data_IF_763575653752
#
_entry.id   IF_763575653752
#
_cell.length_a   1.000
_cell.length_b   1.000
_cell.length_c   1.000
_cell.angle_alpha   90.00
_cell.angle_beta   90.00
_cell.angle_gamma   90.00
#
_symmetry.space_group_name_H-M   'P 1'
#
loop_
_entity.id
_entity.type
_entity.pdbx_description
1 polymer ?
#
# COMPACT_ATOMS: atom_id res chain seq x y z
N UNK A 1 19.47 23.81 3.72
CA UNK A 1 19.07 22.98 2.86
C UNK A 1 19.00 23.10 1.21
N UNK A 2 19.13 22.09 0.68
CA UNK A 2 19.42 22.59 -0.75
C UNK A 2 17.68 22.68 -1.49
N UNK A 3 16.54 23.57 -1.44
CA UNK A 3 15.70 23.48 -2.08
C UNK A 3 15.19 22.62 -3.25
N UNK A 4 16.14 22.47 -4.17
CA UNK A 4 16.26 21.14 -5.53
C UNK A 4 16.04 19.76 -4.44
N UNK A 5 16.91 19.81 -3.66
CA UNK A 5 16.91 18.22 -3.20
C UNK A 5 17.13 18.64 -1.33
N UNK A 6 15.53 18.43 -1.19
CA UNK A 6 15.57 18.45 0.49
C UNK A 6 15.82 17.61 1.54
N UNK A 7 15.94 15.93 1.00
CA UNK A 7 16.13 14.77 1.15
C UNK A 7 18.03 14.50 1.56
N UNK A 8 18.29 15.31 0.15
CA UNK A 8 19.99 14.66 0.02
C UNK A 8 19.86 13.39 -0.95
N UNK A 9 18.98 13.13 -2.02
CA UNK A 9 19.06 11.74 -2.23
C UNK A 9 18.66 11.94 -3.54
N UNK A 10 18.02 12.89 -4.00
CA UNK A 10 17.78 12.89 -5.51
C UNK A 10 18.22 12.28 -7.07
N UNK A 11 19.57 12.73 -6.64
CA UNK A 11 20.56 11.60 -7.70
C UNK A 11 20.62 10.56 -7.71
N UNK A 12 20.28 9.83 -6.57
CA UNK A 12 20.16 8.06 -6.16
C UNK A 12 19.01 7.76 -7.07
N UNK A 13 17.64 8.52 -7.59
CA UNK A 13 17.01 8.12 -8.49
C UNK A 13 16.89 8.40 -9.70
N UNK A 14 17.09 7.64 -10.88
CA UNK A 14 17.78 7.75 -12.04
C UNK A 14 16.67 8.55 -12.96
N UNK A 15 15.05 8.41 -12.98
CA UNK A 15 13.72 8.62 -12.95
C UNK A 15 13.51 10.16 -13.08
N UNK A 16 14.39 11.25 -12.12
CA UNK A 16 14.57 12.27 -12.11
C UNK A 16 15.17 13.00 -13.14
N UNK A 17 16.33 12.21 -13.76
CA UNK A 17 17.12 12.71 -15.06
C UNK A 17 16.36 12.21 -16.46
N UNK A 18 15.29 11.54 -16.50
CA UNK A 18 14.19 10.74 -17.19
C UNK A 18 13.18 11.68 -17.62
N UNK A 19 12.53 11.84 -16.66
CA UNK A 19 11.28 12.59 -16.45
C UNK A 19 10.90 13.43 -15.24
N UNK A 20 9.80 14.08 -15.01
CA UNK A 20 9.14 14.50 -13.59
C UNK A 20 8.13 13.77 -13.66
N UNK A 21 8.19 13.06 -12.71
CA UNK A 21 7.42 11.90 -12.34
C UNK A 21 6.90 12.16 -11.00
N UNK A 22 5.11 12.21 -11.15
CA UNK A 22 4.51 12.01 -10.35
C UNK A 22 3.21 11.05 -10.11
N UNK A 23 3.74 10.03 -10.43
CA UNK A 23 2.97 9.03 -10.83
C UNK A 23 3.35 7.70 -9.54
N UNK A 24 3.71 8.07 -8.51
CA UNK A 24 4.21 6.95 -7.65
C UNK A 24 3.51 6.16 -6.31
N UNK A 25 1.97 6.50 -7.01
CA UNK A 25 0.67 6.18 -5.94
C UNK A 25 0.45 5.04 -7.17
N UNK A 26 1.21 4.39 -8.78
CA UNK A 26 1.02 3.84 -9.07
C UNK A 26 1.78 2.40 -9.07
N UNK A 27 2.94 3.12 -9.20
CA UNK A 27 4.24 2.51 -8.82
C UNK A 27 5.51 3.30 -8.49
N UNK A 28 6.31 3.04 -8.06
CA UNK A 28 7.17 4.44 -7.41
C UNK A 28 8.35 3.44 -7.95
N UNK A 29 9.50 4.63 -8.38
CA UNK A 29 10.68 4.04 -9.23
C UNK A 29 11.49 3.78 -8.01
N UNK A 30 12.69 2.98 -7.92
CA UNK A 30 13.32 2.46 -7.06
C UNK A 30 14.68 3.06 -7.22
N UNK A 31 15.15 3.70 -5.95
CA UNK A 31 16.87 4.20 -6.28
C UNK A 31 17.90 3.55 -6.94
N UNK A 32 19.21 3.78 -7.24
CA UNK A 32 20.18 2.82 -8.06
C UNK A 32 20.35 1.10 -6.76
N UNK A 33 20.26 2.07 -5.85
CA UNK A 33 21.09 1.07 -4.70
C UNK A 33 20.04 0.09 -4.30
N UNK A 34 18.86 0.06 -4.21
CA UNK A 34 17.81 -0.78 -4.45
C UNK A 34 17.56 -2.16 -6.00
N UNK A 35 17.61 -1.10 -6.86
CA UNK A 35 17.97 -1.89 -7.97
C UNK A 35 19.24 -2.91 -8.09
N UNK A 36 20.27 -2.11 -7.83
CA UNK A 36 21.75 -2.77 -7.72
C UNK A 36 21.32 -4.06 -7.45
N UNK A 37 20.72 -4.06 -6.03
CA UNK A 37 20.65 -5.74 -5.71
C UNK A 37 20.01 -6.46 -6.26
N UNK A 38 18.85 -6.25 -6.76
CA UNK A 38 17.97 -7.60 -7.88
C UNK A 38 19.09 -7.54 -8.95
N UNK A 39 20.19 -6.22 -9.75
CA UNK A 39 21.15 -6.82 -10.55
C UNK A 39 21.97 -8.39 -10.27
N UNK A 40 22.59 -7.89 -8.85
CA UNK A 40 23.46 -8.74 -8.03
C UNK A 40 22.59 -10.06 -8.09
N UNK A 41 21.44 -10.03 -7.30
CA UNK A 41 20.70 -11.19 -7.18
C UNK A 41 20.81 -12.35 -8.27
N UNK A 42 20.84 -11.53 -9.38
CA UNK A 42 20.35 -12.37 -11.05
C UNK A 42 21.89 -13.09 -11.63
N UNK A 43 22.99 -12.01 -11.00
CA UNK A 43 23.99 -12.22 -11.68
C UNK A 43 25.48 -13.74 -10.53
N UNK A 44 24.62 -12.79 -9.18
CA UNK A 44 25.15 -14.75 -8.44
C UNK A 44 24.34 -16.08 -8.71
N UNK A 45 23.29 -15.68 -8.90
CA UNK A 45 22.14 -17.09 -9.96
C UNK A 45 23.04 -17.28 -11.39
N UNK A 46 23.68 -16.30 -11.64
CA UNK A 46 24.46 -16.89 -12.91
C UNK A 46 25.74 -17.51 -12.77
N UNK A 47 26.07 -16.95 -11.64
CA UNK A 47 27.55 -17.22 -10.71
C UNK A 47 27.90 -18.51 -10.35
N UNK A 48 28.12 -17.78 -8.92
CA UNK A 48 27.63 -18.85 -8.28
C UNK A 48 26.91 -18.52 -6.82
N UNK A 49 25.17 -19.51 -6.89
CA UNK A 49 23.96 -18.84 -6.29
C UNK A 49 24.40 -18.80 -4.84
N UNK A 50 23.06 -18.30 -4.44
CA UNK A 50 23.08 -18.26 -2.72
C UNK A 50 22.66 -19.81 -2.45
N UNK A 51 22.97 -20.15 -0.97
CA UNK A 51 22.39 -21.50 -0.58
C UNK A 51 20.85 -20.96 0.10
N UNK A 52 20.44 -22.36 0.37
CA UNK A 52 18.48 -21.69 0.16
C UNK A 52 18.99 -21.32 2.08
N UNK A 53 19.92 -21.70 2.75
CA UNK A 53 20.06 -21.13 4.22
C UNK A 53 20.10 -19.41 4.40
N UNK A 54 20.81 -18.93 3.70
CA UNK A 54 20.84 -17.74 3.29
C UNK A 54 19.47 -17.31 2.63
N UNK A 55 19.07 -17.36 1.91
CA UNK A 55 18.22 -17.49 1.12
C UNK A 55 16.74 -16.95 2.22
N UNK A 56 16.71 -17.92 2.76
CA UNK A 56 15.76 -18.12 4.27
C UNK A 56 15.85 -16.88 5.05
N UNK A 57 17.11 -17.15 5.35
CA UNK A 57 17.29 -16.21 6.60
C UNK A 57 17.25 -14.67 5.53
N UNK A 58 17.57 -14.35 4.83
CA UNK A 58 16.88 -12.91 4.01
C UNK A 58 15.55 -12.60 3.85
N UNK A 59 14.59 -13.97 4.06
CA UNK A 59 12.88 -13.60 4.17
C UNK A 59 12.61 -13.04 5.62
N UNK A 60 13.64 -14.18 6.81
CA UNK A 60 13.44 -13.88 7.61
C UNK A 60 13.70 -12.15 8.25
N UNK A 61 14.74 -11.68 7.92
CA UNK A 61 15.29 -10.48 7.92
C UNK A 61 14.60 -9.48 7.36
N UNK A 62 14.06 -9.77 6.36
CA UNK A 62 12.83 -9.28 5.41
C UNK A 62 11.13 -9.11 6.36
N UNK A 63 10.60 -9.89 7.01
CA UNK A 63 10.11 -10.30 7.96
C UNK A 63 10.10 -9.07 9.35
N UNK A 64 11.59 -9.09 10.00
CA UNK A 64 11.70 -8.40 11.16
C UNK A 64 11.75 -7.09 10.65
N UNK A 65 12.11 -6.51 9.39
CA UNK A 65 12.06 -5.33 8.86
C UNK A 65 10.75 -4.82 8.89
N UNK A 66 10.16 -5.69 8.18
CA UNK A 66 8.60 -4.96 8.16
C UNK A 66 7.77 -4.90 9.67
N UNK A 67 8.69 -5.81 10.26
CA UNK A 67 7.56 -5.95 11.52
C UNK A 67 8.23 -4.53 12.21
N UNK A 68 9.53 -4.08 12.12
CA UNK A 68 9.59 -2.89 12.94
C UNK A 68 9.24 -1.90 11.56
N UNK A 69 9.54 -1.77 10.87
CA UNK A 69 8.91 -0.59 10.16
C UNK A 69 7.13 -0.05 10.28
N UNK A 70 6.34 -1.16 10.92
CA UNK A 70 4.83 -0.99 11.35
C UNK A 70 4.22 -1.23 12.83
N UNK A 71 5.59 -1.31 13.92
CA UNK A 71 5.59 -1.82 15.00
C UNK A 71 4.90 -2.97 15.64
N UNK A 72 5.23 -4.41 14.71
CA UNK A 72 4.93 -5.53 14.61
C UNK A 72 6.08 -6.70 15.47
N UNK A 73 5.84 -7.78 16.26
CA UNK A 73 6.78 -8.66 16.12
C UNK A 73 6.92 -9.57 14.47
N UNK A 74 8.22 -10.13 14.69
CA UNK A 74 8.51 -10.62 13.65
C UNK A 74 7.88 -12.30 13.17
N UNK A 75 7.27 -13.00 14.53
CA UNK A 75 5.92 -13.78 14.12
C UNK A 75 4.78 -13.34 13.26
N UNK A 76 4.45 -11.93 13.91
CA UNK A 76 3.17 -11.36 13.13
C UNK A 76 2.84 -11.65 11.86
N UNK A 77 4.35 -11.63 11.29
CA UNK A 77 4.12 -11.24 9.59
C UNK A 77 4.39 -12.55 9.08
N UNK A 78 3.88 -12.35 7.75
CA UNK A 78 3.71 -13.18 6.50
C UNK A 78 4.36 -12.67 5.72
N UNK A 79 4.78 -13.63 4.47
CA UNK A 79 4.98 -13.53 2.96
C UNK A 79 4.35 -13.87 2.66
N UNK A 80 3.70 -12.70 1.69
CA UNK A 80 2.49 -13.41 0.67
C UNK A 80 2.91 -12.95 -0.82
N UNK A 81 2.27 -12.77 -1.88
CA UNK A 81 2.11 -12.66 -3.38
C UNK A 81 1.95 -11.35 -3.51
N UNK A 82 0.83 -10.68 -3.49
CA UNK A 82 -0.12 -9.27 -3.27
C UNK A 82 -0.93 -8.96 -2.04
N UNK A 83 -1.24 -7.75 -2.00
CA UNK A 83 -2.28 -7.67 -1.25
C UNK A 83 -3.84 -8.23 -1.47
N UNK A 84 -4.20 -8.40 -2.69
CA UNK A 84 -5.30 -9.12 -2.86
C UNK A 84 -5.00 -10.84 -2.65
N UNK A 85 -4.31 -11.01 -2.36
CA UNK A 85 -4.11 -12.91 -1.27
C UNK A 85 -3.96 -12.51 -0.20
N UNK A 86 -3.43 -11.54 0.80
CA UNK A 86 -3.78 -11.12 2.11
C UNK A 86 -5.70 -10.98 2.47
N UNK A 87 -6.74 -10.55 1.69
CA UNK A 87 -7.89 -10.00 2.02
C UNK A 87 -8.22 -11.21 1.64
N UNK A 88 -7.98 -12.22 0.38
CA UNK A 88 -8.68 -13.39 0.25
C UNK A 88 -8.34 -14.43 1.82
N UNK A 89 -7.20 -14.46 2.26
CA UNK A 89 -6.99 -15.36 2.97
C UNK A 89 -7.65 -14.67 4.73
N UNK A 90 -7.73 -13.30 5.27
CA UNK A 90 -8.57 -12.94 5.71
C UNK A 90 -10.57 -13.47 5.87
N UNK A 91 -10.50 -13.20 4.32
CA UNK A 91 -12.21 -13.74 4.58
C UNK A 91 -12.56 -14.95 4.60
N UNK A 92 -11.07 -15.57 4.04
CA UNK A 92 -11.20 -16.97 4.40
C UNK A 92 -11.17 -17.77 5.50
N UNK A 93 -10.13 -17.13 6.48
CA UNK A 93 -10.20 -17.44 8.03
C UNK A 93 -11.21 -17.39 8.84
N UNK A 94 -11.96 -16.28 8.31
CA UNK A 94 -13.39 -15.39 9.07
C UNK A 94 -14.39 -16.65 8.91
N UNK A 95 -14.28 -18.28 7.58
CA UNK A 95 -15.27 -18.91 7.24
C UNK A 95 -16.55 -18.28 7.68
N UNK A 96 -16.93 -16.68 6.56
CA UNK A 96 -18.26 -16.37 6.88
C UNK A 96 -19.76 -17.18 6.21
N UNK A 97 -20.12 -17.15 6.92
CA UNK A 97 -22.07 -17.49 6.93
C UNK A 97 -22.83 -16.82 6.30
N UNK A 98 -23.88 -17.54 5.09
CA UNK A 98 -24.72 -16.71 4.74
C UNK A 98 -25.82 -15.52 5.89
N UNK A 99 -26.21 -14.46 5.78
CA UNK A 99 -26.38 -13.70 7.07
C UNK A 99 -25.00 -13.08 7.86
N UNK A 100 -24.33 -13.34 7.28
CA UNK A 100 -23.52 -12.40 7.97
C UNK A 100 -23.07 -11.15 7.11
N UNK A 101 -22.34 -10.52 7.41
CA UNK A 101 -22.00 -8.83 6.62
C UNK A 101 -20.50 -8.58 6.98
N UNK A 102 -19.97 -7.84 5.79
CA UNK A 102 -18.96 -7.23 5.50
C UNK A 102 -19.01 -5.92 5.59
N UNK A 103 -18.45 -4.88 6.05
CA UNK A 103 -18.86 -3.45 5.92
C UNK A 103 -17.71 -2.91 5.47
N UNK A 104 -17.66 -1.67 4.55
CA UNK A 104 -16.55 -1.45 3.22
C UNK A 104 -17.13 0.34 2.93
N UNK A 105 -15.92 0.88 2.57
CA UNK A 105 -16.31 1.93 1.58
C UNK A 105 -16.26 2.02 0.37
N UNK A 106 -16.58 3.15 -0.03
CA UNK A 106 -16.41 3.52 -2.10
C UNK A 106 -15.13 4.04 -2.20
N UNK A 107 -14.36 4.27 -1.57
CA UNK A 107 -12.64 4.42 -1.43
C UNK A 107 -11.58 3.64 -1.48
N UNK A 108 -12.18 2.04 -1.30
CA UNK A 108 -11.46 0.91 -1.17
C UNK A 108 -10.86 0.75 -2.38
N UNK A 109 -9.45 -0.01 -2.42
CA UNK A 109 -9.37 -0.67 -3.83
C UNK A 109 -10.42 -1.18 -4.31
N UNK A 110 -10.38 -1.11 -5.84
CA UNK A 110 -11.11 -2.10 -6.91
C UNK A 110 -11.15 -3.43 -7.39
N UNK A 111 -10.11 -3.81 -6.87
CA UNK A 111 -9.65 -5.88 -6.64
C UNK A 111 -10.79 -6.24 -5.19
N UNK A 112 -10.59 -5.41 -4.45
CA UNK A 112 -11.75 -5.75 -2.81
C UNK A 112 -13.23 -6.17 -3.57
N UNK A 113 -13.44 -5.28 -4.10
CA UNK A 113 -15.00 -5.39 -4.71
C UNK A 113 -15.21 -6.63 -5.70
N UNK A 114 -14.44 -6.98 -6.63
CA UNK A 114 -14.60 -8.45 -7.05
C UNK A 114 -14.48 -9.21 -6.36
N UNK A 115 -13.83 -9.45 -5.10
CA UNK A 115 -13.86 -10.22 -3.65
C UNK A 115 -15.36 -10.32 -3.46
N UNK A 116 -15.61 -9.14 -2.68
CA UNK A 116 -16.87 -9.00 -2.35
C UNK A 116 -18.38 -9.51 -3.32
N UNK A 117 -17.78 -8.85 -4.63
CA UNK A 117 -19.06 -9.36 -5.55
C UNK A 117 -19.51 -11.10 -5.44
N UNK A 118 -18.18 -11.81 -5.05
CA UNK A 118 -18.13 -13.06 -5.31
C UNK A 118 -18.71 -13.70 -3.72
N UNK A 119 -18.54 -12.64 -2.98
CA UNK A 119 -19.17 -13.39 -0.93
C UNK A 119 -20.44 -13.03 -1.44
N UNK A 120 -20.48 -11.94 -1.87
CA UNK A 120 -22.56 -12.06 -2.20
C UNK A 120 -23.24 -12.98 -2.94
N UNK A 121 -23.04 -13.25 -4.04
CA UNK A 121 -23.34 -14.80 -4.41
C UNK A 121 -23.39 -15.67 -3.32
N UNK A 122 -23.13 -15.79 -2.60
CA UNK A 122 -22.55 -16.76 -1.54
C UNK A 122 -23.72 -16.49 -0.45
N UNK A 123 -24.38 -15.38 -0.54
CA UNK A 123 -24.96 -14.89 0.53
C UNK A 123 -24.70 -14.08 2.02
N UNK A 124 -23.47 -13.65 1.99
CA UNK A 124 -22.45 -12.43 2.82
C UNK A 124 -23.46 -11.02 2.20
N UNK A 125 -23.87 -10.54 2.63
CA UNK A 125 -23.97 -8.83 2.73
C UNK A 125 -23.18 -8.02 2.73
N UNK A 126 -23.08 -7.37 1.71
CA UNK A 126 -21.83 -5.82 1.69
C UNK A 126 -22.22 -4.85 2.07
N UNK A 127 -22.55 -4.63 2.59
CA UNK A 127 -22.25 -2.67 3.32
C UNK A 127 -21.73 -1.73 2.57
N UNK A 128 -21.72 -0.96 1.62
CA UNK A 128 -20.79 0.12 1.34
C UNK A 128 -20.58 1.88 2.06
N UNK A 129 -20.03 2.32 2.78
CA UNK A 129 -20.16 3.17 3.42
C UNK A 129 -20.08 4.86 2.08
N UNK A 130 -20.48 5.17 1.80
CA UNK A 130 -20.52 6.61 0.90
C UNK A 130 -19.73 7.39 1.63
N UNK A 131 -18.51 7.89 0.88
CA UNK A 131 -17.63 9.51 0.89
C UNK A 131 -18.69 10.45 1.78
N UNK A 132 -18.14 11.30 2.04
CA UNK A 132 -19.07 12.55 1.72
C UNK A 132 -19.05 13.72 1.08
N UNK A 133 -19.34 14.66 0.74
CA UNK A 133 -19.53 15.73 -0.39
C UNK A 133 -17.85 16.12 -0.70
N UNK A 134 -17.18 16.22 0.52
CA UNK A 134 -15.85 16.98 0.60
C UNK A 134 -14.79 15.55 -0.01
N UNK A 135 -15.03 14.59 0.13
CA UNK A 135 -14.50 13.22 -0.52
C UNK A 135 -13.72 12.70 0.58
N UNK A 136 -14.15 12.95 1.93
CA UNK A 136 -13.85 12.51 3.21
C UNK A 136 -14.98 11.11 3.57
N UNK A 137 -14.43 9.60 4.41
CA UNK A 137 -15.07 8.83 4.96
C UNK A 137 -14.48 9.00 6.46
N UNK A 138 -15.53 9.82 7.44
CA UNK A 138 -14.94 9.70 8.76
C UNK A 138 -15.93 8.39 9.45
N UNK A 139 -15.25 7.87 10.58
CA UNK A 139 -15.63 6.50 11.41
C UNK A 139 -17.28 6.71 10.97
N UNK A 140 -17.62 8.13 11.32
CA UNK A 140 -19.60 7.96 11.50
C UNK A 140 -20.06 7.83 10.13
N UNK A 141 -19.57 7.37 8.73
CA UNK A 141 -19.77 6.85 7.52
C UNK A 141 -20.14 5.52 7.95
N UNK A 142 -19.27 4.74 8.45
CA UNK A 142 -19.50 3.42 8.64
C UNK A 142 -20.51 2.96 10.14
N UNK A 143 -20.59 3.51 10.95
CA UNK A 143 -21.26 3.15 12.43
C UNK A 143 -22.31 2.98 12.00
N UNK A 144 -23.39 2.96 11.23
CA UNK A 144 -25.01 3.21 10.64
C UNK A 144 -24.72 2.05 10.12
N UNK A 145 -23.54 1.31 9.45
CA UNK A 145 -23.64 0.08 8.53
C UNK A 145 -23.35 -1.09 9.65
N UNK A 146 -22.55 -1.27 11.00
CA UNK A 146 -22.24 -1.67 11.63
C UNK A 146 -23.57 -3.14 12.08
N UNK A 147 -23.48 -3.97 12.73
CA UNK A 147 -24.36 -4.65 13.46
C UNK A 147 -23.59 -6.26 14.07
N UNK A 148 -24.63 -7.11 14.78
CA UNK A 148 -24.26 -8.06 15.31
C UNK A 148 -23.73 -9.39 13.86
N UNK A 149 -23.81 -9.01 13.19
CA UNK A 149 -23.46 -9.88 12.29
C UNK A 149 -22.65 -9.57 11.19
N UNK A 150 -21.88 -8.48 11.84
CA UNK A 150 -21.13 -7.40 11.02
C UNK A 150 -19.32 -8.61 11.36
N UNK A 151 -18.62 -9.25 10.41
CA UNK A 151 -17.76 -9.88 10.58
C UNK A 151 -16.53 -9.26 10.44
N UNK A 152 -16.41 -8.46 9.28
CA UNK A 152 -15.23 -7.92 8.97
C UNK A 152 -15.46 -6.04 8.46
N UNK A 153 -14.70 -5.32 8.78
CA UNK A 153 -14.49 -3.75 8.00
C UNK A 153 -13.55 -4.04 7.84
N UNK A 154 -13.53 -3.88 6.51
CA UNK A 154 -12.39 -3.50 5.73
C UNK A 154 -11.95 -2.12 4.69
N UNK A 155 -11.10 -1.74 4.68
CA UNK A 155 -10.93 -0.16 3.85
C UNK A 155 -9.15 -0.24 3.23
N UNK A 156 -9.32 0.56 2.98
CA UNK A 156 -7.96 1.13 2.08
C UNK A 156 -7.45 1.98 3.02
N UNK A 157 -5.89 2.07 3.70
CA UNK A 157 -5.92 3.05 4.79
C UNK A 157 -5.53 4.59 4.37
N UNK A 158 -5.06 4.42 2.89
CA UNK A 158 -5.32 5.56 2.25
C UNK A 158 -5.70 5.23 0.50
N UNK A 159 -6.53 5.98 0.29
CA UNK A 159 -7.64 5.70 -0.85
C UNK A 159 -6.48 5.96 -2.25
N UNK A 160 -6.70 5.00 -3.40
CA UNK A 160 -6.00 4.93 -4.47
C UNK A 160 -6.48 6.13 -5.45
N UNK A 161 -7.80 6.50 -4.58
CA UNK A 161 -8.77 7.36 -5.95
C UNK A 161 -8.50 8.87 -5.54
N UNK A 162 -8.68 9.37 -3.87
CA UNK A 162 -8.67 10.59 -3.57
C UNK A 162 -7.41 10.72 -2.83
N UNK A 163 -6.74 9.68 -2.42
CA UNK A 163 -5.77 9.73 -1.10
C UNK A 163 -6.05 10.10 0.22
N UNK A 164 -7.27 10.16 0.04
CA UNK A 164 -8.15 9.98 1.79
C UNK A 164 -7.30 9.02 2.79
N UNK A 165 -6.93 9.58 3.76
CA UNK A 165 -6.10 8.40 4.67
C UNK A 165 -7.24 8.47 5.92
N UNK A 166 -7.71 7.20 5.99
CA UNK A 166 -8.69 6.66 7.31
C UNK A 166 -8.41 7.00 8.69
N UNK A 167 -8.87 6.86 9.62
CA UNK A 167 -8.65 6.88 10.85
C UNK A 167 -8.58 5.38 11.44
N UNK A 168 -7.06 4.45 11.18
CA UNK A 168 -7.75 3.23 11.62
C UNK A 168 -7.96 3.48 12.82
N UNK A 169 -7.68 3.83 14.29
CA UNK A 169 -7.80 3.69 15.45
C UNK A 169 -8.93 3.29 15.61
N UNK A 170 -9.63 4.80 15.40
CA UNK A 170 -11.28 5.15 15.53
C UNK A 170 -12.09 3.82 14.59
N UNK A 171 -11.76 3.39 13.44
CA UNK A 171 -12.35 1.73 12.90
C UNK A 171 -12.30 0.96 13.35
N UNK A 172 -10.66 0.42 14.14
CA UNK A 172 -10.41 -0.58 14.71
C UNK A 172 -11.26 -0.18 16.15
N UNK A 173 -11.05 0.87 16.72
CA UNK A 173 -12.45 0.46 18.27
C UNK A 173 -13.56 0.40 17.46
N UNK A 174 -14.58 0.97 16.64
CA UNK A 174 -16.05 0.75 16.10
C UNK A 174 -15.75 -0.74 15.76
N UNK A 175 -15.46 -1.16 14.67
CA UNK A 175 -15.33 -2.81 14.51
C UNK A 175 -15.29 -3.40 16.18
N UNK A 176 -13.96 -3.61 16.73
CA UNK A 176 -14.08 -4.30 17.90
C UNK A 176 -15.45 -3.99 19.07
N UNK A 177 -15.84 -2.97 19.28
CA UNK A 177 -16.85 -2.38 19.69
C UNK A 177 -18.50 -3.54 19.18
N UNK A 178 -18.22 -4.03 18.25
CA UNK A 178 -19.76 -4.86 17.16
C UNK A 178 -18.91 -6.46 17.48
N UNK A 179 -17.59 -7.03 17.90
CA UNK A 179 -17.32 -8.03 17.95
C UNK A 179 -16.43 -8.23 16.25
N UNK A 180 -16.66 -7.47 15.47
CA UNK A 180 -16.44 -7.47 14.33
C UNK A 180 -14.46 -7.41 14.17
N UNK A 181 -13.80 -7.73 12.85
CA UNK A 181 -12.24 -7.72 13.33
C UNK A 181 -12.23 -6.47 11.94
N UNK A 182 -11.21 -5.94 11.73
CA UNK A 182 -10.57 -4.81 10.74
C UNK A 182 -9.64 -5.60 10.03
N UNK A 183 -9.68 -4.96 8.99
CA UNK A 183 -8.45 -5.75 7.63
C UNK A 183 -8.29 -4.32 7.14
N UNK A 184 -6.81 -3.73 6.85
CA UNK A 184 -6.64 -2.74 6.30
C UNK A 184 -5.50 -3.30 4.73
N UNK A 185 -5.85 -2.43 3.91
CA UNK A 185 -4.91 -2.22 2.95
C UNK A 185 -3.81 -1.12 3.22
N UNK A 186 -2.92 -0.88 3.09
CA UNK A 186 -1.78 -0.16 3.82
C UNK A 186 -0.43 0.28 2.37
N UNK A 187 -1.16 -0.31 1.51
CA UNK A 187 0.13 -0.44 0.40
C UNK A 187 0.12 1.46 -0.04
N UNK A 188 -0.52 1.91 0.16
CA UNK A 188 -0.33 3.60 -0.27
C UNK A 188 0.17 4.41 1.05
N UNK A 189 0.45 3.63 2.23
CA UNK A 189 1.17 4.30 2.81
C UNK A 189 2.35 3.80 3.69
N UNK A 190 2.85 2.72 3.68
CA UNK A 190 3.85 1.95 4.65
C UNK A 190 5.06 2.08 3.24
N UNK A 191 6.03 2.46 4.26
CA UNK A 191 7.17 3.51 3.36
C UNK A 191 7.24 4.58 3.60
N UNK A 192 5.83 5.60 3.74
CA UNK A 192 6.29 6.94 3.35
C UNK A 192 5.57 7.11 4.40
N UNK A 193 4.40 6.61 4.88
CA UNK A 193 3.34 7.23 6.53
C UNK A 193 3.98 6.59 7.85
N UNK A 194 4.18 7.10 9.17
CA UNK A 194 4.48 6.21 10.20
C UNK A 194 2.81 5.19 9.94
N UNK A 195 2.79 4.15 10.09
CA UNK A 195 2.37 3.08 10.63
C UNK A 195 2.36 2.62 11.87
N UNK A 196 1.59 2.63 13.12
CA UNK A 196 2.03 1.59 14.32
C UNK A 196 0.33 0.64 14.16
N UNK A 197 0.88 -0.55 13.84
CA UNK A 197 -0.22 -1.37 14.42
C UNK A 197 -1.10 -1.74 15.91
N UNK A 198 0.04 -1.47 16.48
CA UNK A 198 -0.50 -1.34 18.53
C UNK A 198 -1.29 -0.47 18.68
N UNK A 199 -0.97 0.73 18.11
CA UNK A 199 -1.30 2.12 18.54
C UNK A 199 -2.88 2.05 17.61
N UNK A 200 -2.40 1.83 16.61
CA UNK A 200 -3.99 1.56 15.68
C UNK A 200 -5.00 0.61 15.87
N UNK A 201 -4.91 -0.59 16.74
CA UNK A 201 -5.17 -1.73 17.12
C UNK A 201 -6.07 -2.71 15.92
N UNK A 202 -4.49 -2.96 15.24
CA UNK A 202 -5.19 -3.92 13.94
C UNK A 202 -5.33 -5.24 13.82
N UNK A 203 -6.35 -5.99 13.21
CA UNK A 203 -6.10 -7.02 13.69
C UNK A 203 -5.36 -7.93 11.95
N UNK A 204 -5.37 -7.44 11.01
CA UNK A 204 -4.69 -7.26 9.76
C UNK A 204 -4.51 -6.09 9.09
N UNK A 205 -3.46 -6.38 8.32
CA UNK A 205 -3.09 -5.22 7.35
C UNK A 205 -1.88 -5.77 6.46
N UNK A 206 -1.82 -5.45 4.96
CA UNK A 206 -1.20 -5.95 3.75
C UNK A 206 -0.78 -4.89 3.21
N UNK A 207 0.92 -4.85 2.64
CA UNK A 207 1.45 -3.89 2.13
C UNK A 207 1.79 -4.51 0.73
N UNK A 208 1.84 -4.60 -0.72
CA UNK A 208 2.70 -4.44 -2.03
C UNK A 208 4.02 -3.72 -1.89
N UNK A 209 5.10 -4.25 -2.27
CA UNK A 209 6.19 -3.65 -1.98
C UNK A 209 6.59 -2.74 -3.29
N UNK A 210 6.14 -2.89 -4.56
CA UNK A 210 6.66 -2.12 -5.48
C UNK A 210 5.88 -0.54 -5.71
N UNK A 211 5.40 -0.12 -4.35
CA UNK A 211 5.47 1.59 -4.02
C UNK A 211 5.91 1.95 -3.06
N UNK A 212 5.81 2.41 -2.05
CA UNK A 212 6.54 3.20 -1.35
C UNK A 212 7.11 2.89 -0.25
N UNK A 213 7.38 1.62 -0.67
CA UNK A 213 8.73 0.46 -0.03
C UNK A 213 9.35 0.21 -1.19
N UNK A 214 9.43 0.81 -2.33
CA UNK A 214 10.60 1.16 -3.10
C UNK A 214 11.28 -0.14 -3.57
N UNK A 215 10.58 -1.44 -3.11
CA UNK A 215 10.68 -2.94 -4.30
C UNK A 215 10.05 -3.24 -5.12
N UNK A 216 10.26 -4.57 -6.00
CA UNK A 216 9.78 -4.90 -7.05
C UNK A 216 8.74 -5.75 -6.90
N UNK A 217 7.60 -6.11 -7.87
CA UNK A 217 6.62 -6.81 -7.88
C UNK A 217 6.64 -8.23 -7.41
N UNK A 218 5.50 -8.92 -7.00
CA UNK A 218 5.55 -10.33 -6.76
C UNK A 218 6.09 -10.29 -5.23
N UNK A 219 6.24 -9.72 -4.21
CA UNK A 219 5.94 -9.58 -2.89
C UNK A 219 5.46 -8.81 -2.42
N UNK A 220 4.64 -9.11 -1.35
CA UNK A 220 3.63 -8.53 -0.46
C UNK A 220 4.67 -8.61 1.36
N UNK A 221 4.07 -8.11 2.07
CA UNK A 221 3.73 -8.00 3.77
C UNK A 221 2.65 -8.28 4.13
N UNK A 222 2.39 -8.97 5.19
CA UNK A 222 0.80 -9.70 5.81
C UNK A 222 1.43 -9.64 7.24
N UNK A 223 0.75 -8.51 8.27
CA UNK A 223 0.33 -8.71 9.18
C UNK A 223 -1.10 -9.12 9.32
N UNK A 224 -0.70 -10.05 10.92
CA UNK A 224 -1.79 -10.72 11.31
C UNK A 224 -1.33 -10.49 12.77
N UNK A 225 -2.48 -10.10 13.73
CA UNK A 225 -2.38 -9.80 15.17
C UNK A 225 -1.78 -11.57 15.78
N UNK A 226 -1.10 -11.66 16.79
CA UNK A 226 -0.52 -12.86 17.39
C UNK A 226 -1.77 -13.77 17.60
N UNK A 227 -3.08 -12.94 18.56
CA UNK A 227 -3.32 -14.03 18.77
C UNK A 227 -4.74 -14.45 17.93
N UNK A 228 -4.84 -13.97 16.85
CA UNK A 228 -5.62 -14.64 15.74
C UNK A 228 -4.70 -15.30 14.79
N UNK A 229 -3.27 -15.54 14.92
CA UNK A 229 -3.10 -16.77 13.97
C UNK A 229 -3.26 -18.27 13.95
N UNK A 230 -3.88 -18.35 15.32
CA UNK A 230 -4.53 -19.82 14.92
C UNK A 230 -6.29 -20.04 13.99
N UNK A 231 -6.88 -18.83 13.78
CA UNK A 231 -7.85 -18.76 12.86
C UNK A 231 -6.96 -19.37 11.59
N UNK A 232 -5.98 -19.13 11.29
CA UNK A 232 -5.37 -19.11 9.37
C UNK A 232 -5.46 -20.88 9.57
N UNK A 233 -5.89 -21.65 8.70
CA UNK A 233 -5.68 -22.64 7.89
C UNK A 233 -5.18 -22.42 6.92
N UNK A 234 -3.85 -23.05 6.33
CA UNK A 234 -3.52 -22.99 5.00
C UNK A 234 -4.52 -23.81 3.99
N UNK A 235 -4.81 -23.37 3.19
CA UNK A 235 -5.75 -23.61 2.15
C UNK A 235 -4.68 -24.20 0.90
N UNK A 236 -3.52 -23.98 0.89
CA UNK A 236 -2.43 -24.81 0.08
C UNK A 236 -1.48 -24.65 1.18
N UNK A 237 -0.92 -26.07 0.68
CA UNK A 237 0.35 -27.06 0.85
C UNK A 237 1.55 -27.13 0.49
N UNK A 238 2.49 -26.82 0.72
CA UNK A 238 4.00 -27.21 0.29
C UNK A 238 5.60 -27.66 1.06
N UNK A 239 6.62 -27.46 0.68
CA UNK A 239 7.48 -27.70 1.86
C UNK A 239 8.22 -26.38 2.49
N UNK A 240 7.37 -25.08 2.09
CA UNK A 240 8.25 -24.29 2.89
C UNK A 240 7.56 -23.64 4.48
N UNK A 241 6.49 -23.60 4.43
CA UNK A 241 5.83 -23.56 5.80
C UNK A 241 6.10 -24.96 6.41
N UNK A 242 6.72 -25.66 5.83
CA UNK A 242 6.95 -27.10 7.20
C UNK A 242 8.11 -26.66 8.67
N UNK A 243 7.80 -26.54 9.42
CA UNK A 243 8.59 -26.35 10.70
C UNK A 243 9.66 -27.96 10.56
N UNK A 244 9.06 -29.09 10.66
CA UNK A 244 9.45 -30.08 10.60
C UNK A 244 9.30 -30.93 10.14
N UNK A 245 9.97 -31.88 9.46
CA UNK A 245 9.59 -33.37 9.44
C UNK A 245 9.61 -34.34 10.47
N UNK A 246 8.40 -34.82 10.74
CA UNK A 246 8.53 -36.10 11.66
C UNK A 246 8.40 -37.59 11.13
N UNK A 247 7.82 -37.68 10.39
CA UNK A 247 7.81 -39.11 9.07
C UNK A 247 7.38 -38.34 7.43
N UNK A 248 7.25 -39.60 7.03
CA UNK A 248 6.77 -39.15 5.23
C UNK A 248 5.72 -38.61 5.47
N UNK A 249 4.66 -38.81 5.88
CA UNK A 249 3.60 -38.06 5.91
C UNK A 249 2.73 -37.41 6.93
N UNK A 250 3.90 -36.61 8.02
CA UNK A 250 3.63 -36.26 9.03
C UNK A 250 4.48 -34.60 9.01
N UNK A 251 3.82 -33.91 9.14
CA UNK A 251 4.93 -32.74 8.86
C UNK A 251 3.68 -31.32 10.09
N UNK A 252 5.18 -31.21 10.67
CA UNK A 252 4.60 -30.21 11.54
C UNK A 252 4.94 -28.68 10.89
N UNK A 253 3.50 -27.21 10.63
CA UNK A 253 3.45 -26.44 9.91
C UNK A 253 4.15 -25.35 10.94
N UNK A 254 4.37 -24.15 10.46
CA UNK A 254 5.24 -23.23 10.92
C UNK A 254 3.50 -22.86 12.21
N UNK A 255 3.75 -22.29 13.01
CA UNK A 255 1.97 -21.72 13.73
C UNK A 255 2.10 -20.02 13.67
N UNK A 256 3.18 -19.20 13.03
CA UNK A 256 3.52 -17.79 13.07
C UNK A 256 3.37 -17.43 11.77
N UNK A 257 3.85 -16.11 11.01
CA UNK A 257 3.77 -15.88 9.84
C UNK A 257 3.97 -16.69 8.93
N UNK A 258 5.19 -17.63 9.26
CA UNK A 258 5.63 -18.67 8.30
C UNK A 258 4.80 -19.20 7.52
N UNK A 259 3.23 -19.58 8.20
CA UNK A 259 2.50 -20.41 7.60
C UNK A 259 2.15 -19.90 5.95
N UNK A 260 2.01 -18.69 5.93
CA UNK A 260 1.75 -18.32 4.64
C UNK A 260 2.86 -18.55 3.30
N UNK A 261 3.74 -18.67 3.36
CA UNK A 261 4.84 -18.86 2.77
C UNK A 261 4.87 -20.82 2.52
N UNK A 262 3.78 -21.13 1.50
CA UNK A 262 3.57 -22.32 1.53
C UNK A 262 4.70 -22.70 -0.37
N UNK A 263 4.95 -21.62 -1.14
CA UNK A 263 5.71 -22.35 -1.98
C UNK A 263 7.11 -21.28 -2.10
N UNK A 264 7.98 -21.71 -2.92
CA UNK A 264 8.96 -20.60 -3.61
C UNK A 264 9.03 -19.54 -3.45
N UNK A 265 9.13 -18.70 -2.30
CA UNK A 265 9.45 -17.27 -2.77
C UNK A 265 10.41 -16.94 -4.13
N UNK A 266 9.33 -15.50 -4.44
CA UNK A 266 9.98 -14.40 -5.49
C UNK A 266 11.65 -13.90 -4.77
N UNK A 267 12.85 -14.48 -4.34
CA UNK A 267 14.15 -13.93 -3.69
C UNK A 267 14.29 -12.83 -4.18
N UNK A 268 14.53 -12.72 -5.41
CA UNK A 268 15.01 -11.51 -6.02
C UNK A 268 13.98 -10.16 -5.92
N UNK A 269 12.80 -9.97 -5.85
CA UNK A 269 12.04 -9.33 -5.10
C UNK A 269 12.36 -9.29 -3.21
N UNK A 270 12.61 -10.75 -2.56
CA UNK A 270 12.79 -10.39 -1.74
C UNK A 270 14.06 -9.37 -0.77
N UNK A 271 14.68 -9.76 -1.98
CA UNK A 271 16.20 -8.73 -1.65
C UNK A 271 16.03 -7.71 -2.09
N UNK A 272 15.02 -7.13 -3.32
CA UNK A 272 14.93 -5.38 -3.28
C UNK A 272 14.07 -4.72 -2.09
N UNK A 273 12.59 -5.91 -1.91
CA UNK A 273 12.21 -5.04 -0.78
C UNK A 273 13.13 -4.95 0.49
N UNK A 274 13.76 -5.77 0.99
CA UNK A 274 14.69 -5.79 2.21
C UNK A 274 15.69 -4.22 1.89
N UNK A 275 16.25 -4.29 0.69
CA UNK A 275 16.98 -3.21 0.45
C UNK A 275 16.43 -1.74 0.56
N UNK A 276 15.01 -1.41 -0.32
CA UNK A 276 14.11 -0.97 0.05
C UNK A 276 13.22 -0.47 1.29
N UNK A 277 13.13 -1.03 2.27
CA UNK A 277 12.92 -1.16 3.45
C UNK A 277 13.96 -0.10 4.49
N UNK A 278 15.39 -1.24 4.15
CA UNK A 278 16.69 -0.21 4.84
C UNK A 278 16.33 1.29 4.16
N UNK A 279 16.16 1.35 2.92
CA UNK A 279 16.71 2.49 2.48
C UNK A 279 15.54 3.83 2.90
N UNK A 280 14.46 3.21 3.15
CA UNK A 280 13.27 4.51 3.54
C UNK A 280 13.62 4.64 4.57
N UNK A 281 14.01 3.33 5.95
CA UNK A 281 14.10 3.46 7.17
C UNK A 281 15.30 4.36 7.68
N UNK A 282 16.85 4.74 6.72
CA UNK A 282 17.66 5.48 7.39
C UNK A 282 17.54 6.46 7.07
N UNK A 283 16.26 6.83 5.98
CA UNK A 283 16.05 8.37 5.74
C UNK A 283 15.04 8.61 6.47
N UNK A 284 14.50 7.83 7.87
CA UNK A 284 13.54 8.08 8.60
C UNK A 284 12.22 8.48 7.79
N UNK A 285 11.33 7.45 8.63
CA UNK A 285 9.85 8.29 8.06
C UNK A 285 9.03 8.55 8.64
N UNK A 286 9.14 9.19 9.69
CA UNK A 286 8.63 10.70 9.79
C UNK A 286 9.19 11.80 9.05
N UNK A 287 10.55 12.18 8.39
CA UNK A 287 11.38 12.44 7.93
C UNK A 287 10.55 12.86 6.38
N UNK A 288 10.98 11.28 5.96
CA UNK A 288 10.03 11.24 4.43
C UNK A 288 8.40 11.91 4.38
N UNK A 289 7.71 11.16 5.04
CA UNK A 289 6.22 11.94 5.90
C UNK A 289 6.20 13.07 5.88
N UNK A 290 6.89 14.43 6.49
CA UNK A 290 6.48 15.47 6.67
C UNK A 290 6.76 16.57 5.52
N UNK A 291 7.98 15.61 4.54
CA UNK A 291 8.19 16.29 2.76
C UNK A 291 7.13 15.74 1.92
N UNK A 292 6.63 14.65 2.02
CA UNK A 292 5.62 14.11 1.07
C UNK A 292 4.56 14.61 1.50
N UNK A 293 3.94 14.70 2.39
CA UNK A 293 2.94 15.68 2.57
C UNK A 293 2.80 17.02 2.79
N UNK A 294 3.81 17.67 2.86
CA UNK A 294 4.25 19.31 2.51
C UNK A 294 4.17 19.40 0.86
N UNK A 295 4.70 18.56 0.35
CA UNK A 295 4.36 18.66 -1.64
C UNK A 295 2.91 18.94 -1.60
N UNK A 296 2.31 17.50 -0.84
CA UNK A 296 0.70 17.44 -1.33
C UNK A 296 -0.10 18.95 -1.01
N UNK A 297 0.12 19.18 0.24
CA UNK A 297 -0.66 20.79 0.68
C UNK A 297 -0.20 21.64 -0.16
N UNK A 298 1.24 22.26 -0.77
CA UNK A 298 1.76 22.42 -1.69
C UNK A 298 1.08 22.85 -3.03
N UNK A 299 0.87 21.31 -3.93
CA UNK A 299 -0.12 21.43 -4.82
C UNK A 299 -1.14 20.89 -4.73
N UNK A 300 -1.86 20.78 -3.41
CA UNK A 300 -3.65 21.31 -3.34
C UNK A 300 -4.02 22.68 -3.57
N UNK A 301 -3.05 23.56 -3.06
CA UNK A 301 -3.42 24.91 -2.74
C UNK A 301 -2.97 25.65 -4.14
N UNK A 302 -2.06 25.25 -4.85
CA UNK A 302 -1.84 25.44 -6.44
C UNK A 302 -2.93 25.15 -7.44
N UNK A 303 -3.51 23.43 -7.14
CA UNK A 303 -4.77 23.75 -7.65
C UNK A 303 -6.26 23.97 -7.67
N UNK A 304 -6.25 24.96 -6.00
CA UNK A 304 -7.35 25.76 -5.22
C UNK A 304 -6.88 27.12 -6.64
N UNK A 305 -5.85 27.71 -6.52
CA UNK A 305 -5.81 29.01 -6.76
C UNK A 305 -5.70 28.52 -8.79
N UNK A 306 -5.63 27.49 -9.12
CA UNK A 306 -6.01 27.63 -10.69
C UNK A 306 -7.35 26.87 -10.66
N UNK A 307 -8.33 27.07 -9.63
CA UNK A 307 -10.07 26.82 -9.74
C UNK A 307 -9.97 25.29 -9.91
N UNK A 308 -9.31 24.32 -10.13
CA UNK A 308 -9.93 22.88 -10.25
C UNK A 308 -10.92 22.22 -8.87
N UNK A 309 -11.51 21.24 -9.07
CA UNK A 309 -12.34 20.68 -8.20
C UNK A 309 -11.43 19.59 -7.69
N UNK A 310 -11.10 20.11 -6.55
CA UNK A 310 -10.11 19.07 -5.94
C UNK A 310 -11.38 18.04 -4.85
N UNK A 311 -10.35 16.34 -5.28
CA UNK A 311 -11.05 15.44 -5.16
C UNK A 311 -10.37 14.83 -3.60
N UNK A 312 -9.32 15.44 -3.05
CA UNK A 312 -8.92 15.28 -2.03
C UNK A 312 -8.98 16.19 -0.87
N UNK A 313 -9.29 15.53 0.42
CA UNK A 313 -10.22 16.28 1.59
C UNK A 313 -8.80 17.62 1.95
N UNK A 314 -9.86 18.45 2.52
CA UNK A 314 -8.90 19.92 3.09
C UNK A 314 -8.21 19.23 4.57
N UNK A 315 -6.89 19.45 4.47
CA UNK A 315 -6.01 18.98 5.35
C UNK A 315 -5.35 17.56 5.42
N UNK A 316 -5.82 16.81 4.46
CA UNK A 316 -5.35 15.39 4.47
C UNK A 316 -3.83 15.15 4.47
N UNK A 317 -3.50 14.08 4.94
CA UNK A 317 -2.12 13.61 5.68
C UNK A 317 -1.70 12.15 5.15
N UNK A 318 -1.86 12.55 3.61
CA UNK A 318 -0.94 11.64 2.57
C UNK A 318 -0.34 12.25 1.29
N UNK A 319 0.53 11.40 0.90
CA UNK A 319 1.25 12.20 -0.46
C UNK A 319 0.58 12.10 -1.70
N UNK A 320 -0.95 11.64 -2.28
CA UNK A 320 -1.82 11.66 -3.20
C UNK A 320 -2.55 12.64 -3.00
N UNK A 321 -2.81 13.36 -3.91
CA UNK A 321 -3.40 14.26 -4.39
C UNK A 321 -4.19 14.21 -5.49
N UNK A 322 -5.74 14.42 -5.72
CA UNK A 322 -6.29 14.21 -6.92
C UNK A 322 -7.60 15.17 -7.04
N UNK A 323 -7.53 15.41 -8.63
CA UNK A 323 -8.49 16.62 -8.99
C UNK A 323 -9.37 16.17 -9.79
N UNK A 324 -10.33 16.81 -10.19
CA UNK A 324 -11.13 16.39 -11.85
C UNK A 324 -11.13 17.69 -12.59
N UNK A 325 -11.37 17.71 -14.27
CA UNK A 325 -10.54 18.10 -14.81
C UNK A 325 -11.62 18.60 -15.89
N UNK A 326 -12.05 19.92 -17.12
CA UNK A 326 -13.04 19.90 -17.83
C UNK A 326 -12.47 20.73 -19.23
N UNK A 327 -11.08 20.37 -18.89
CA UNK A 327 -10.14 20.53 -20.32
C UNK A 327 -10.02 19.20 -21.31
N UNK A 328 -9.90 19.47 -22.13
CA UNK A 328 -9.90 18.07 -23.40
C UNK A 328 -8.58 17.19 -22.54
N UNK A 329 -9.11 15.78 -22.48
CA UNK A 329 -8.21 15.11 -22.14
C UNK A 329 -6.86 14.92 -22.67
N UNK A 330 -7.09 14.64 -24.28
CA UNK A 330 -6.34 14.51 -25.56
C UNK A 330 -4.87 15.63 -24.95
N UNK A 331 -5.55 16.85 -25.24
CA UNK A 331 -4.77 18.29 -25.04
C UNK A 331 -4.39 18.35 -23.45
N UNK A 332 -4.49 17.70 -22.47
CA UNK A 332 -3.68 17.44 -21.38
C UNK A 332 -2.61 16.54 -21.45
N UNK A 333 -2.54 15.58 -22.01
CA UNK A 333 -1.96 14.29 -22.18
C UNK A 333 -0.40 14.73 -23.15
N UNK A 334 -0.92 15.40 -24.05
CA UNK A 334 0.01 15.37 -25.00
C UNK A 334 0.76 17.07 -24.54
N UNK A 335 0.04 17.93 -23.95
CA UNK A 335 1.01 19.05 -23.51
C UNK A 335 1.89 18.66 -22.22
N UNK A 336 1.52 17.28 -20.93
CA UNK A 336 2.31 16.60 -20.20
C UNK A 336 3.55 15.89 -20.85
N UNK A 337 2.99 15.05 -22.07
CA UNK A 337 3.76 14.34 -22.84
C UNK A 337 4.87 15.49 -23.26
N UNK A 338 4.86 16.30 -23.82
CA UNK A 338 5.72 17.40 -24.54
C UNK A 338 6.68 17.91 -23.39
N UNK A 339 5.74 18.54 -21.82
CA UNK A 339 6.78 18.49 -20.97
C UNK A 339 7.58 17.37 -20.09
N UNK A 340 7.54 16.25 -20.89
CA UNK A 340 7.88 14.82 -20.14
C UNK A 340 7.43 14.97 -18.40
N UNK A 341 6.25 14.63 -18.87
CA UNK A 341 5.80 14.67 -17.14
C UNK A 341 4.60 13.56 -17.29
N UNK A 342 5.10 12.39 -16.13
CA UNK A 342 4.34 11.11 -15.76
C UNK A 342 3.52 11.46 -14.81
N UNK A 343 2.18 11.35 -14.92
CA UNK A 343 0.71 11.47 -14.07
C UNK A 343 -0.23 10.04 -14.09
N UNK A 344 -1.22 9.97 -13.62
CA UNK A 344 -1.84 8.93 -13.62
C UNK A 344 -3.30 9.99 -14.20
N UNK A 345 -3.90 9.37 -15.06
CA UNK A 345 -5.37 9.52 -15.14
C UNK A 345 -6.43 8.48 -14.93
N UNK A 346 -7.57 8.70 -14.89
CA UNK A 346 -8.18 8.16 -14.16
C UNK A 346 -9.79 8.60 -14.50
N UNK A 347 -10.56 7.78 -14.17
CA UNK A 347 -12.16 7.82 -14.50
C UNK A 347 -12.36 8.22 -16.06
N UNK A 348 -12.13 7.50 -16.83
CA UNK A 348 -12.02 7.85 -18.33
C UNK A 348 -11.25 9.54 -18.95
N UNK A 349 -10.28 9.79 -17.96
CA UNK A 349 -9.30 11.10 -17.93
C UNK A 349 -9.71 12.32 -17.86
N UNK A 350 -11.30 11.53 -17.04
CA UNK A 350 -11.71 13.52 -16.60
C UNK A 350 -11.28 13.85 -14.94
N UNK A 351 -10.25 12.76 -14.47
CA UNK A 351 -9.46 13.03 -13.43
C UNK A 351 -8.13 13.21 -13.48
N UNK A 352 -6.70 13.99 -12.83
CA UNK A 352 -5.10 13.25 -12.35
C UNK A 352 -5.45 13.27 -11.11
N UNK A 353 -4.83 11.97 -10.70
CA UNK A 353 -4.17 12.05 -9.72
C UNK A 353 -2.79 11.88 -9.62
N UNK A 354 -1.97 12.59 -8.51
CA UNK A 354 -0.35 13.07 -8.56
C UNK A 354 -0.10 12.04 -7.09
N UNK A 355 1.14 11.25 -6.80
CA UNK A 355 1.66 10.98 -5.84
C UNK A 355 2.98 11.13 -5.89
N UNK A 356 3.11 12.22 -4.99
CA UNK A 356 4.49 12.64 -4.83
C UNK A 356 5.50 11.73 -4.24
N UNK A 357 6.49 11.32 -4.53
CA UNK A 357 7.44 10.36 -3.81
C UNK A 357 8.77 11.58 -3.08
N UNK A 358 9.46 10.99 -2.01
CA UNK A 358 10.59 11.32 -1.53
C UNK A 358 11.48 11.98 -2.55
N UNK A 359 11.23 11.19 -3.44
CA UNK A 359 12.81 12.00 -4.64
C UNK A 359 11.98 13.67 -5.45
N UNK A 360 11.01 13.82 -5.26
CA UNK A 360 10.22 15.20 -5.88
C UNK A 360 10.28 16.01 -5.01
N UNK A 361 10.69 17.39 -5.51
CA UNK A 361 10.17 18.55 -5.16
C UNK A 361 9.44 19.79 -5.38
N UNK A 362 9.50 20.64 -4.76
CA UNK A 362 8.18 22.13 -5.54
C UNK A 362 8.76 22.11 -6.96
N UNK A 363 9.73 22.46 -7.64
CA UNK A 363 9.80 22.49 -8.95
C UNK A 363 9.09 21.74 -9.54
N UNK A 364 9.19 20.30 -9.38
CA UNK A 364 8.78 19.67 -10.38
C UNK A 364 6.95 19.71 -10.07
N UNK A 365 6.43 20.11 -8.84
CA UNK A 365 4.92 20.43 -8.98
C UNK A 365 4.49 22.16 -9.70
N UNK A 366 6.00 22.77 -9.43
CA UNK A 366 5.47 24.01 -10.33
C UNK A 366 5.58 23.91 -11.86
N UNK A 367 6.55 23.15 -12.39
CA UNK A 367 6.61 22.82 -14.01
C UNK A 367 4.91 21.96 -13.77
N UNK A 368 4.23 21.15 -13.08
CA UNK A 368 3.01 20.91 -13.36
C UNK A 368 2.05 22.07 -13.54
N UNK A 369 2.02 22.74 -12.27
CA UNK A 369 1.11 23.38 -12.20
C UNK A 369 1.09 24.54 -13.41
N UNK A 370 2.61 24.48 -14.45
CA UNK A 370 2.72 25.73 -15.09
C UNK A 370 2.22 25.16 -16.34
N UNK A 371 1.89 23.88 -16.69
CA UNK A 371 1.50 23.20 -17.53
C UNK A 371 -0.08 22.94 -17.89
N UNK A 372 -0.61 23.08 -16.95
CA UNK A 372 -2.29 23.07 -16.46
C UNK A 372 -2.53 24.44 -16.46
N UNK A 373 -1.84 25.99 -16.47
CA UNK A 373 -2.51 27.18 -15.84
C UNK A 373 -2.37 27.43 -17.36
N UNK A 374 -1.68 27.06 -18.67
CA UNK A 374 -1.36 27.58 -19.42
C UNK A 374 -2.31 27.01 -20.81
N UNK A 375 -2.78 25.99 -19.91
CA UNK A 375 -4.10 25.24 -20.46
C UNK A 375 -5.56 25.83 -20.33
N UNK A 376 -5.37 26.82 -19.17
CA UNK A 376 -6.85 27.23 -19.45
C UNK A 376 -7.00 29.09 -19.69
N UNK A 377 -5.57 29.40 -20.37
CA UNK A 377 -5.66 30.78 -21.32
C UNK A 377 -5.40 30.31 -22.32
#
# INVERSE_FOLDING_TARGET
MNENDPLGIRDQFPVVNQATYLASASICPSPVAVTQVGVDFVQAKGGLPYELDDLFSKVDELRGQFGRLINASTPEIGLIYTTSEAENLVVQALNLKPGDNIVTDDLHYSASYVLYEQLAKRGIEIRIGRKLGDGSAPVSVFEPLMDSNTRLLSVAWISHQTGYRHDLAGLSKLAHAHGSYIYADVIQGVGMLPLDVQAADLDFCAAGSYKWMLGSFGVAMFYVRESLQEMFIPDRYGYFHVKQKKAELEHQIYADGRKFMYATPAFGPVYQLSAGIDYVTKIGINTISKHVIGLAHYLRDGLDQLGFEILTPAGNQSAIVAFKHRLDAQLIKNRLSAANMHVNFREADSQIRIGSALFNNQADLDQFLGVLESLKS
#
